data_IF_933550675891
#
_entry.id   IF_933550675891
#
_cell.length_a   1.000
_cell.length_b   1.000
_cell.length_c   1.000
_cell.angle_alpha   90.00
_cell.angle_beta   90.00
_cell.angle_gamma   90.00
#
_symmetry.space_group_name_H-M   'P 1'
#
loop_
_entity.id
_entity.type
_entity.pdbx_description
1 polymer ?
#
# COMPACT_ATOMS: atom_id res chain seq x y z
N UNK A 1 -23.92 -17.97 -22.91
CA UNK A 1 -22.83 -17.80 -21.34
C UNK A 1 -22.94 -17.68 -20.13
N UNK A 2 -23.20 -18.62 -19.06
CA UNK A 2 -23.16 -18.43 -18.19
C UNK A 2 -22.76 -16.85 -17.59
N UNK A 3 -23.19 -16.28 -17.25
CA UNK A 3 -22.78 -14.39 -16.62
C UNK A 3 -21.67 -14.83 -15.32
N UNK A 4 -20.57 -14.52 -15.11
CA UNK A 4 -19.38 -14.08 -14.25
C UNK A 4 -20.13 -14.00 -13.05
N UNK A 5 -21.21 -13.72 -12.61
CA UNK A 5 -21.97 -13.18 -11.51
C UNK A 5 -23.03 -14.46 -11.03
N UNK A 6 -22.82 -15.29 -12.08
CA UNK A 6 -23.81 -16.61 -11.53
C UNK A 6 -23.11 -17.58 -10.89
N UNK A 7 -21.97 -17.51 -10.72
CA UNK A 7 -20.77 -18.33 -10.08
C UNK A 7 -20.49 -17.96 -8.72
N UNK A 8 -20.98 -16.50 -8.49
CA UNK A 8 -20.62 -15.90 -7.11
C UNK A 8 -21.49 -15.10 -6.61
N UNK A 9 -22.07 -15.51 -5.27
CA UNK A 9 -23.04 -15.20 -4.28
C UNK A 9 -22.47 -13.59 -3.67
N UNK A 10 -23.13 -12.26 -4.04
CA UNK A 10 -22.91 -11.02 -3.64
C UNK A 10 -23.19 -11.15 -1.77
N UNK A 11 -22.13 -10.74 -1.05
CA UNK A 11 -22.56 -11.16 0.31
C UNK A 11 -22.89 -9.56 0.67
N UNK A 12 -21.63 -8.63 1.09
CA UNK A 12 -22.13 -6.97 1.37
C UNK A 12 -20.72 -6.12 0.61
N UNK A 13 -21.20 -4.99 0.97
CA UNK A 13 -19.99 -4.16 0.57
C UNK A 13 -19.00 -4.10 1.12
N UNK A 14 -17.55 -4.28 0.93
CA UNK A 14 -16.76 -3.79 1.91
C UNK A 14 -15.53 -2.85 1.93
N UNK A 15 -15.88 -2.07 0.67
CA UNK A 15 -15.06 -1.39 0.27
C UNK A 15 -15.57 -0.39 -1.03
N UNK A 16 -15.11 0.79 -1.39
CA UNK A 16 -15.39 2.00 -2.36
C UNK A 16 -13.77 2.72 -2.21
N UNK A 17 -13.09 2.50 -3.29
CA UNK A 17 -12.45 3.36 -3.63
C UNK A 17 -12.43 3.54 -5.02
N UNK A 18 -11.12 4.51 -5.35
CA UNK A 18 -11.27 5.33 -6.77
C UNK A 18 -11.32 4.56 -7.87
N UNK A 19 -11.46 3.70 -7.95
CA UNK A 19 -11.20 2.35 -8.96
C UNK A 19 -12.51 1.70 -9.12
N UNK A 20 -12.89 1.39 -8.15
CA UNK A 20 -14.57 0.98 -8.06
C UNK A 20 -14.87 0.52 -6.80
N UNK A 21 -15.70 -0.24 -6.70
CA UNK A 21 -16.43 -1.13 -5.50
C UNK A 21 -16.10 -2.44 -5.11
N UNK A 22 -15.68 -2.65 -3.95
CA UNK A 22 -15.05 -4.19 -3.75
C UNK A 22 -16.21 -4.69 -2.82
N UNK A 23 -16.44 -5.73 -3.16
CA UNK A 23 -17.76 -6.79 -2.74
C UNK A 23 -17.20 -8.26 -1.86
N UNK A 24 -17.33 -8.48 -0.83
CA UNK A 24 -17.28 -9.47 -0.22
C UNK A 24 -18.42 -10.65 -0.88
N UNK A 25 -17.88 -11.56 -1.57
CA UNK A 25 -18.55 -12.80 -2.31
C UNK A 25 -18.53 -14.01 -1.70
N UNK A 26 -19.56 -15.41 -1.97
CA UNK A 26 -19.08 -16.78 -1.92
C UNK A 26 -19.00 -17.04 -3.34
N UNK A 27 -18.54 -17.73 -3.46
CA UNK A 27 -18.07 -18.62 -4.64
C UNK A 27 -19.38 -19.75 -4.46
N UNK A 28 -20.30 -19.84 -5.06
CA UNK A 28 -21.02 -20.91 -5.24
C UNK A 28 -21.13 -22.56 -4.78
N UNK A 29 -19.72 -23.00 -6.05
CA UNK A 29 -19.04 -24.42 -6.26
C UNK A 29 -18.72 -24.87 -5.07
N UNK A 30 -17.89 -23.96 -4.52
CA UNK A 30 -17.02 -24.19 -3.06
C UNK A 30 -17.62 -23.64 -1.58
N UNK A 31 -18.14 -23.29 -1.64
CA UNK A 31 -18.87 -22.18 -0.79
C UNK A 31 -17.96 -21.12 -0.29
N UNK A 32 -16.29 -20.72 -0.95
CA UNK A 32 -15.40 -20.34 -0.23
C UNK A 32 -15.69 -18.61 -0.32
N UNK A 33 -15.43 -17.88 0.58
CA UNK A 33 -15.33 -16.33 0.59
C UNK A 33 -14.29 -15.91 -0.18
N UNK A 34 -14.19 -14.77 -0.83
CA UNK A 34 -13.64 -14.15 -1.99
C UNK A 34 -13.84 -12.57 -1.38
N UNK A 35 -13.08 -11.87 -2.54
CA UNK A 35 -13.21 -10.10 -2.34
C UNK A 35 -13.33 -9.89 -3.98
N UNK A 36 -14.37 -9.05 -4.44
CA UNK A 36 -14.80 -8.63 -5.92
C UNK A 36 -14.39 -7.23 -6.16
N UNK A 37 -13.78 -7.22 -7.06
CA UNK A 37 -13.25 -5.97 -7.13
C UNK A 37 -13.45 -5.68 -8.67
N UNK A 38 -14.44 -5.13 -8.16
CA UNK A 38 -15.37 -4.53 -10.02
C UNK A 38 -14.57 -3.12 -10.30
N UNK A 39 -14.28 -3.66 -11.91
CA UNK A 39 -13.39 -2.66 -12.52
C UNK A 39 -13.91 -1.80 -14.14
N UNK A 40 -14.43 -1.07 -14.35
CA UNK A 40 -14.43 -0.18 -15.60
C UNK A 40 -13.87 -0.48 -16.35
N UNK A 41 -13.87 -0.79 -17.78
CA UNK A 41 -13.29 -0.93 -18.83
C UNK A 41 -13.66 0.38 -19.64
N UNK A 42 -12.80 1.16 -20.28
CA UNK A 42 -12.69 1.99 -20.93
C UNK A 42 -13.60 1.32 -22.19
N UNK A 43 -14.21 2.33 -22.86
CA UNK A 43 -15.29 1.57 -24.16
C UNK A 43 -14.05 1.68 -25.57
N UNK A 44 -13.79 0.94 -25.62
CA UNK A 44 -13.03 0.60 -26.48
C UNK A 44 -13.33 -0.50 -27.51
N UNK A 45 -13.79 -0.37 -28.76
CA UNK A 45 -14.40 -1.42 -29.83
C UNK A 45 -13.70 -2.73 -29.43
N UNK A 46 -12.28 -2.26 -29.20
CA UNK A 46 -11.36 -3.94 -28.92
C UNK A 46 -11.44 -4.68 -27.98
N UNK A 47 -12.18 -4.50 -27.09
CA UNK A 47 -12.43 -5.54 -25.95
C UNK A 47 -11.71 -4.97 -24.82
N UNK A 48 -10.64 -5.65 -24.02
CA UNK A 48 -10.07 -5.32 -22.72
C UNK A 48 -8.57 -5.06 -23.35
N UNK A 49 -8.73 -3.23 -22.91
CA UNK A 49 -7.35 -2.88 -23.28
C UNK A 49 -5.87 -3.81 -22.92
N UNK A 50 -4.99 -3.40 -23.93
CA UNK A 50 -3.55 -4.13 -23.19
C UNK A 50 -3.15 -3.29 -22.29
N UNK A 51 -3.35 -2.31 -22.14
CA UNK A 51 -3.16 -1.45 -20.34
C UNK A 51 -3.08 -2.53 -19.04
N UNK A 52 -4.70 -2.72 -19.04
CA UNK A 52 -5.29 -3.51 -18.32
C UNK A 52 -4.75 -4.80 -18.29
N UNK A 53 -4.41 -5.56 -19.54
CA UNK A 53 -4.17 -6.87 -19.70
C UNK A 53 -2.46 -7.48 -18.91
N UNK A 54 -1.89 -6.11 -18.97
CA UNK A 54 -0.48 -5.75 -18.40
C UNK A 54 -0.81 -5.75 -16.80
N UNK A 55 -1.26 -4.91 -16.46
CA UNK A 55 -1.56 -4.58 -15.05
C UNK A 55 -2.18 -5.96 -14.41
N UNK A 56 -2.91 -6.90 -14.98
CA UNK A 56 -3.60 -7.93 -14.32
C UNK A 56 -1.94 -8.89 -14.33
N UNK A 57 -1.46 -8.91 -15.75
CA UNK A 57 -0.30 -9.89 -15.40
C UNK A 57 0.43 -9.78 -14.44
N UNK A 58 1.16 -8.72 -14.12
CA UNK A 58 1.69 -8.11 -13.01
C UNK A 58 1.33 -8.23 -11.93
N UNK A 59 -0.23 -7.90 -11.53
CA UNK A 59 -0.77 -8.58 -10.31
C UNK A 59 -0.45 -9.86 -10.42
N UNK A 60 -0.62 -10.88 -11.47
CA UNK A 60 -0.80 -12.55 -10.89
C UNK A 60 0.38 -12.50 -10.89
N UNK A 61 1.69 -12.01 -11.39
CA UNK A 61 2.87 -12.42 -10.94
C UNK A 61 3.46 -12.28 -9.27
N UNK A 62 3.22 -11.05 -9.08
CA UNK A 62 3.22 -10.37 -7.22
C UNK A 62 2.70 -11.48 -6.96
N UNK A 63 1.24 -11.38 -6.93
CA UNK A 63 0.26 -13.02 -5.86
C UNK A 63 1.10 -13.71 -5.28
N UNK A 64 2.34 -14.38 -6.45
CA UNK A 64 3.08 -15.33 -5.61
C UNK A 64 3.92 -15.40 -4.10
N UNK A 65 3.76 -13.74 -3.91
CA UNK A 65 4.22 -13.33 -2.58
C UNK A 65 3.09 -13.72 -1.42
N UNK A 66 3.83 -14.50 -0.33
CA UNK A 66 2.56 -14.96 0.64
C UNK A 66 2.14 -13.48 1.61
N UNK A 67 3.06 -12.26 1.17
CA UNK A 67 2.65 -10.69 1.66
C UNK A 67 1.61 -10.26 0.56
N UNK A 68 1.69 -10.51 -0.57
CA UNK A 68 0.46 -9.41 -1.43
C UNK A 68 -0.76 -10.59 -1.86
N UNK A 69 -1.67 -9.94 -1.81
CA UNK A 69 -2.83 -10.15 -1.59
C UNK A 69 -3.34 -11.42 -3.09
N UNK A 70 -3.91 -11.84 -2.77
CA UNK A 70 -3.84 -13.33 -3.97
C UNK A 70 -4.77 -13.06 -5.08
N UNK A 71 -4.69 -12.56 -6.12
CA UNK A 71 -5.66 -12.80 -7.54
C UNK A 71 -5.60 -14.43 -7.69
N UNK A 72 -7.25 -14.69 -7.52
CA UNK A 72 -7.55 -16.14 -7.56
C UNK A 72 -8.27 -16.22 -9.15
N UNK A 73 -8.43 -15.41 -9.87
CA UNK A 73 -9.59 -15.70 -11.12
C UNK A 73 -9.91 -13.99 -11.71
N UNK A 74 -9.98 -14.35 -12.94
CA UNK A 74 -10.88 -12.83 -13.46
C UNK A 74 -11.78 -13.46 -14.47
N UNK A 75 -12.50 -12.54 -14.22
CA UNK A 75 -14.14 -13.14 -14.80
C UNK A 75 -14.60 -11.50 -15.84
N UNK A 76 -15.17 -11.68 -16.57
CA UNK A 76 -15.33 -10.75 -17.42
C UNK A 76 -17.29 -10.69 -17.44
N UNK A 77 -17.69 -9.72 -17.53
CA UNK A 77 -19.07 -9.36 -17.35
C UNK A 77 -19.84 -8.35 -17.48
N UNK A 78 -21.16 -7.89 -17.99
CA UNK A 78 -21.39 -6.97 -18.53
C UNK A 78 -22.78 -6.04 -17.74
N UNK A 79 -22.46 -5.22 -17.41
CA UNK A 79 -23.38 -3.76 -16.16
C UNK A 79 -24.46 -3.99 -17.06
N UNK A 80 -25.55 -3.54 -15.99
CA UNK A 80 -27.09 -3.58 -17.00
C UNK A 80 -27.30 -2.52 -17.90
N UNK A 81 -26.50 -1.44 -18.83
CA UNK A 81 -26.46 -0.66 -19.04
C UNK A 81 -25.29 -1.32 -20.85
N UNK A 82 -25.61 -2.45 -20.84
CA UNK A 82 -24.44 -3.40 -21.64
C UNK A 82 -23.20 -3.22 -21.75
N UNK A 83 -22.51 -1.98 -20.81
CA UNK A 83 -20.90 -1.69 -21.14
C UNK A 83 -20.17 -3.14 -20.17
N UNK A 84 -18.88 -3.35 -20.71
CA UNK A 84 -17.99 -4.42 -20.43
C UNK A 84 -17.49 -3.70 -18.92
N UNK A 85 -17.53 -4.86 -17.94
CA UNK A 85 -17.20 -5.10 -16.93
C UNK A 85 -15.56 -6.31 -16.47
N UNK A 86 -14.71 -6.08 -16.11
CA UNK A 86 -13.63 -6.64 -15.50
C UNK A 86 -13.99 -7.00 -13.59
N UNK A 87 -14.09 -8.00 -13.65
CA UNK A 87 -13.95 -8.74 -12.29
C UNK A 87 -12.28 -9.29 -11.92
N UNK A 88 -12.20 -8.67 -10.56
CA UNK A 88 -10.76 -9.36 -10.07
C UNK A 88 -11.32 -10.00 -8.92
N UNK A 89 -11.11 -11.38 -8.63
CA UNK A 89 -11.53 -12.47 -7.61
C UNK A 89 -9.96 -12.48 -6.87
N UNK A 90 -10.24 -12.29 -5.46
CA UNK A 90 -8.78 -12.28 -4.88
C UNK A 90 -9.57 -13.08 -3.57
N UNK A 91 -8.47 -13.93 -2.95
CA UNK A 91 -8.74 -13.76 -1.56
C UNK A 91 -9.16 -12.82 -0.34
N UNK A 92 -9.79 -13.18 0.14
CA UNK A 92 -10.88 -12.33 1.45
C UNK A 92 -9.97 -12.26 2.48
N UNK A 93 -9.27 -11.27 2.91
CA UNK A 93 -9.35 -11.18 4.08
C UNK A 93 -9.95 -10.30 5.53
N UNK A 94 -10.43 -10.67 6.59
CA UNK A 94 -11.25 -10.14 7.27
C UNK A 94 -11.22 -8.57 8.10
N UNK A 95 -9.66 -8.27 7.95
CA UNK A 95 -8.86 -7.12 8.54
C UNK A 95 -8.69 -6.35 7.86
N UNK A 96 -8.15 -5.18 8.06
CA UNK A 96 -7.77 -3.95 7.30
C UNK A 96 -6.89 -3.24 8.46
N UNK A 97 -5.56 -2.86 8.67
CA UNK A 97 -4.60 -2.35 9.72
C UNK A 97 -5.53 -1.16 10.06
N UNK A 98 -6.14 -0.58 9.55
CA UNK A 98 -6.87 0.61 9.69
C UNK A 98 -7.97 0.26 11.08
N UNK A 99 -8.66 -1.00 11.05
CA UNK A 99 -9.76 -1.47 11.81
C UNK A 99 -9.02 -2.07 12.82
N UNK A 100 -7.84 -2.43 12.81
CA UNK A 100 -7.00 -3.23 13.41
C UNK A 100 -6.70 -2.01 14.41
N UNK A 101 -5.98 -1.06 14.45
CA UNK A 101 -5.72 0.32 15.06
C UNK A 101 -6.69 0.68 16.09
N UNK A 102 -7.97 0.65 15.33
CA UNK A 102 -9.15 0.96 15.93
C UNK A 102 -9.69 0.46 16.67
N UNK A 103 -9.59 -0.76 16.67
CA UNK A 103 -9.93 -1.74 17.86
C UNK A 103 -9.24 -1.52 19.20
N UNK A 104 -7.76 -1.43 19.02
CA UNK A 104 -7.03 -0.77 20.74
C UNK A 104 -7.24 0.45 21.23
N UNK A 105 -7.54 1.42 20.05
CA UNK A 105 -7.98 2.63 20.53
C UNK A 105 -9.48 2.62 21.12
N UNK A 106 -10.52 1.95 20.76
CA UNK A 106 -11.31 2.11 21.51
C UNK A 106 -11.03 1.44 22.75
N UNK A 107 -10.88 0.08 22.80
CA UNK A 107 -10.36 -0.33 24.02
C UNK A 107 -9.03 0.21 25.57
N UNK A 108 -8.73 1.39 25.02
CA UNK A 108 -7.57 2.10 25.28
C UNK A 108 -6.39 1.08 25.15
N UNK A 109 -6.38 0.28 24.57
CA UNK A 109 -4.92 -0.82 25.31
C UNK A 109 -3.91 -0.08 23.71
N UNK A 110 -2.76 -0.78 24.34
CA UNK A 110 -1.52 -0.23 22.96
C UNK A 110 -1.52 -1.51 22.44
N UNK A 111 -1.15 -1.32 21.10
CA UNK A 111 -0.88 -2.13 20.82
C UNK A 111 0.88 -2.78 20.82
N UNK A 112 0.68 -4.16 21.49
CA UNK A 112 2.18 -4.76 21.93
C UNK A 112 3.24 -4.40 20.79
N UNK A 113 4.32 -3.76 21.13
CA UNK A 113 6.05 -3.68 20.62
C UNK A 113 5.71 -5.04 19.87
N UNK A 114 5.93 -6.13 20.34
CA UNK A 114 6.67 -7.30 19.59
C UNK A 114 5.37 -6.95 18.29
N UNK A 115 3.80 -7.48 18.37
CA UNK A 115 2.98 -7.39 17.15
C UNK A 115 3.51 -5.74 15.92
N UNK A 116 3.54 -5.10 16.58
CA UNK A 116 4.10 -4.06 15.98
C UNK A 116 5.33 -4.04 14.81
N UNK A 117 6.32 -4.81 15.29
CA UNK A 117 7.53 -5.65 14.92
C UNK A 117 7.32 -6.92 14.33
N UNK A 118 6.73 -7.55 14.30
CA UNK A 118 6.29 -8.53 13.45
C UNK A 118 5.40 -7.88 11.82
N UNK A 119 4.48 -7.13 12.36
CA UNK A 119 3.61 -6.69 10.72
C UNK A 119 4.77 -6.11 10.31
N UNK A 120 5.81 -5.21 11.00
CA UNK A 120 6.55 -4.52 10.09
C UNK A 120 7.25 -5.01 9.12
N UNK A 121 7.72 -6.11 9.96
CA UNK A 121 8.72 -6.96 9.78
C UNK A 121 7.84 -7.56 7.71
N UNK A 122 7.29 -8.04 8.30
CA UNK A 122 6.35 -8.70 6.46
C UNK A 122 5.74 -7.67 5.95
N UNK A 123 5.62 -6.25 6.44
CA UNK A 123 5.40 -5.34 5.09
C UNK A 123 7.07 -4.79 4.65
N UNK A 124 8.08 -4.96 5.44
CA UNK A 124 9.03 -5.11 4.19
C UNK A 124 9.51 -5.74 3.51
N UNK A 125 9.09 -7.09 3.92
CA UNK A 125 8.89 -8.56 3.23
C UNK A 125 8.48 -8.21 1.69
N UNK A 126 7.04 -7.97 1.86
CA UNK A 126 6.26 -7.85 0.47
C UNK A 126 6.66 -6.42 -0.37
N UNK A 127 6.82 -5.10 0.45
CA UNK A 127 7.46 -4.29 0.05
C UNK A 127 8.95 -4.64 -0.68
N UNK A 128 9.73 -5.57 -0.07
CA UNK A 128 10.97 -6.22 -0.87
C UNK A 128 11.07 -6.72 -1.88
N UNK A 129 9.82 -7.57 -2.55
CA UNK A 129 9.68 -8.57 -3.03
C UNK A 129 8.86 -7.43 -4.19
N UNK A 130 7.86 -6.45 -3.92
CA UNK A 130 7.25 -5.87 -5.06
C UNK A 130 8.48 -5.02 -5.34
N UNK A 131 9.43 -4.02 -5.09
CA UNK A 131 10.42 -3.36 -5.67
C UNK A 131 11.40 -4.15 -6.11
N UNK A 132 11.57 -5.66 -5.84
CA UNK A 132 12.53 -6.24 -6.83
C UNK A 132 11.84 -6.98 -8.30
N UNK A 133 10.38 -6.56 -8.30
CA UNK A 133 9.46 -6.58 -9.81
C UNK A 133 9.67 -5.63 -10.26
N UNK A 134 10.05 -4.13 -9.82
CA UNK A 134 10.10 -2.97 -10.64
C UNK A 134 8.43 -2.61 -10.54
N UNK A 135 8.15 -2.56 -8.74
CA UNK A 135 6.77 -2.18 -8.78
C UNK A 135 7.11 -1.33 -7.58
N UNK A 136 6.50 -0.35 -7.45
CA UNK A 136 6.13 0.78 -6.56
C UNK A 136 4.53 0.59 -5.88
N UNK A 137 4.24 0.74 -4.71
CA UNK A 137 2.65 0.55 -4.72
C UNK A 137 2.73 1.69 -4.60
N UNK A 138 2.96 3.21 -4.32
CA UNK A 138 2.24 4.44 -4.54
C UNK A 138 1.22 5.03 -3.35
N UNK A 139 0.68 3.98 -2.80
CA UNK A 139 -0.93 4.57 -2.28
C UNK A 139 -0.54 3.63 -0.70
N UNK A 140 0.49 3.37 -0.40
CA UNK A 140 0.81 2.56 0.89
C UNK A 140 -0.11 2.99 2.33
N UNK A 141 -1.05 2.63 2.86
CA UNK A 141 -1.77 2.68 4.17
C UNK A 141 -2.32 2.16 4.56
N UNK A 142 -3.39 2.41 6.11
CA UNK A 142 -3.69 0.94 6.55
C UNK A 142 -4.82 0.52 6.05
N UNK A 143 -5.31 0.85 5.32
CA UNK A 143 -6.62 0.49 4.43
C UNK A 143 -6.21 -0.33 3.58
N UNK A 144 -5.08 -0.45 2.79
CA UNK A 144 -4.33 -1.10 1.93
C UNK A 144 -3.49 -2.21 2.69
N UNK A 145 -3.50 -2.74 3.52
CA UNK A 145 -2.35 -3.01 4.58
C UNK A 145 -3.53 -4.08 5.17
N UNK A 146 -4.53 -5.79 4.34
CA UNK A 146 -5.29 -6.24 5.29
C UNK A 146 -4.34 -7.46 5.94
N UNK A 147 -5.16 -7.83 7.08
CA UNK A 147 -4.30 -8.96 7.83
C UNK A 147 -5.30 -9.86 8.23
N UNK A 148 -4.88 -11.17 8.85
CA UNK A 148 -5.38 -12.21 8.85
C UNK A 148 -5.14 -12.20 10.74
N UNK A 149 -5.90 -11.67 11.33
CA UNK A 149 -6.13 -12.00 13.33
C UNK A 149 -5.50 -12.83 13.71
N UNK A 150 -5.98 -14.24 13.20
CA UNK A 150 -5.47 -15.49 13.46
C UNK A 150 -4.43 -15.38 13.17
N UNK A 151 -3.93 -15.52 12.24
CA UNK A 151 -2.61 -16.13 11.91
C UNK A 151 -1.27 -14.91 11.76
N UNK A 152 -1.81 -13.61 11.97
CA UNK A 152 -0.99 -12.62 11.95
C UNK A 152 -0.57 -11.77 10.94
N UNK A 153 -1.23 -13.09 9.96
CA UNK A 153 -0.47 -12.62 8.36
C UNK A 153 -0.81 -11.06 7.62
N UNK A 154 0.15 -10.29 7.22
CA UNK A 154 0.04 -9.31 6.90
C UNK A 154 -0.14 -9.72 5.37
N UNK A 155 -0.78 -9.01 4.56
CA UNK A 155 -1.11 -8.97 2.64
C UNK A 155 -1.16 -7.62 2.41
N UNK A 156 -0.57 -7.11 1.42
CA UNK A 156 -0.21 -5.66 0.36
C UNK A 156 -1.63 -5.85 -0.34
N UNK A 157 -2.40 -4.86 -0.43
CA UNK A 157 -4.02 -4.64 -1.07
C UNK A 157 -3.55 -3.56 -2.05
N UNK A 158 -4.62 -4.14 -2.83
CA UNK A 158 -4.41 -2.72 -4.41
C UNK A 158 -3.08 -2.34 -4.84
N UNK A 159 -2.28 -3.20 -5.01
CA UNK A 159 -1.66 -3.02 -6.14
C UNK A 159 -2.12 -2.71 -7.48
N UNK A 160 -3.38 -2.22 -8.10
CA UNK A 160 -3.57 -1.34 -8.81
C UNK A 160 -3.35 -0.38 -9.06
N UNK A 161 -2.77 -0.01 -8.09
CA UNK A 161 -1.76 1.56 -8.75
C UNK A 161 -0.78 1.71 -8.80
N UNK A 162 -0.08 0.56 -8.80
CA UNK A 162 1.18 0.85 -8.98
C UNK A 162 1.47 0.81 -10.08
N UNK A 163 1.43 2.09 -11.17
CA UNK A 163 2.01 1.95 -11.98
C UNK A 163 3.57 1.32 -12.67
N UNK A 164 3.66 0.06 -13.03
CA UNK A 164 4.18 -0.50 -13.58
C UNK A 164 5.27 0.16 -14.37
N UNK A 165 7.04 -0.13 -13.73
CA UNK A 165 7.95 0.52 -14.33
C UNK A 165 8.00 0.34 -15.85
N UNK A 166 7.17 0.08 -16.38
CA UNK A 166 7.65 0.17 -18.44
C UNK A 166 8.27 1.46 -18.68
N UNK A 167 9.44 1.43 -19.21
CA UNK A 167 10.55 2.90 -19.73
C UNK A 167 9.43 2.97 -20.88
N UNK A 168 9.34 4.24 -21.34
CA UNK A 168 9.76 5.60 -21.45
C UNK A 168 9.02 6.27 -20.20
N UNK A 169 10.00 6.78 -19.34
CA UNK A 169 9.41 8.13 -18.49
C UNK A 169 8.18 9.19 -18.92
N UNK A 170 7.12 8.83 -19.12
CA UNK A 170 5.99 9.66 -19.48
C UNK A 170 6.12 10.69 -17.83
N UNK A 171 6.10 11.92 -18.02
CA UNK A 171 5.49 13.18 -17.36
C UNK A 171 5.17 12.63 -16.39
N UNK A 172 5.06 12.29 -15.26
CA UNK A 172 4.32 11.83 -14.00
C UNK A 172 3.05 12.66 -13.55
N UNK A 173 1.85 12.41 -13.70
CA UNK A 173 0.60 13.27 -13.37
C UNK A 173 0.17 13.30 -11.82
N UNK A 174 0.36 14.96 -11.24
CA UNK A 174 0.06 15.41 -9.75
C UNK A 174 -0.39 14.15 -8.73
N UNK A 175 -1.85 14.24 -9.52
CA UNK A 175 -2.48 13.31 -8.50
C UNK A 175 -2.28 11.92 -7.97
N UNK A 176 -1.21 11.90 -7.28
CA UNK A 176 -1.20 10.67 -5.98
C UNK A 176 -2.27 11.25 -5.03
N UNK A 177 -2.86 10.17 -4.63
CA UNK A 177 -4.15 9.97 -3.40
C UNK A 177 -3.37 9.53 -2.34
N UNK A 178 -3.98 10.11 -0.76
CA UNK A 178 -3.70 9.80 0.56
C UNK A 178 -2.66 10.61 1.18
N UNK A 179 -1.90 11.54 0.68
CA UNK A 179 -1.60 12.80 1.89
C UNK A 179 -0.56 12.03 3.03
N UNK A 180 -1.38 11.42 3.76
CA UNK A 180 -0.42 10.93 5.13
C UNK A 180 1.32 9.64 4.91
N UNK A 181 1.29 9.39 3.87
CA UNK A 181 2.19 8.36 3.65
C UNK A 181 3.03 8.50 1.44
N UNK A 182 2.64 9.80 1.92
CA UNK A 182 3.73 10.45 0.45
C UNK A 182 5.54 10.33 1.27
N UNK A 183 6.30 10.03 0.34
CA UNK A 183 7.70 10.83 0.59
C UNK A 183 7.44 11.97 0.75
N UNK A 184 8.52 12.84 1.16
CA UNK A 184 8.95 14.25 0.88
C UNK A 184 8.86 14.71 -0.22
N UNK A 185 9.58 14.18 -1.17
CA UNK A 185 10.10 14.89 -2.73
C UNK A 185 8.53 14.66 -3.55
N UNK A 186 7.68 13.53 -3.10
CA UNK A 186 6.31 13.74 -3.88
C UNK A 186 5.37 14.79 -3.59
N UNK A 187 5.52 15.23 -2.41
CA UNK A 187 5.05 16.19 -1.89
C UNK A 187 4.95 17.97 -2.67
N UNK A 188 6.48 17.82 -2.85
CA UNK A 188 7.22 19.02 -3.67
C UNK A 188 6.37 18.88 -5.15
N UNK A 189 5.63 19.09 -5.15
CA UNK A 189 4.78 18.56 -5.98
C UNK A 189 3.11 18.82 -6.54
N UNK A 190 2.51 18.78 -5.99
CA UNK A 190 1.58 19.29 -6.47
C UNK A 190 0.49 20.28 -5.13
N UNK A 191 -0.49 21.05 -5.27
CA UNK A 191 -1.23 22.43 -4.95
C UNK A 191 -2.22 21.66 -3.67
N UNK A 192 -3.03 21.53 -3.15
CA UNK A 192 -3.84 21.19 -1.89
C UNK A 192 -3.21 20.22 -0.76
N UNK A 193 -2.86 20.59 0.01
CA UNK A 193 -2.66 20.40 2.10
C UNK A 193 -2.12 18.71 1.75
N UNK A 194 -1.16 18.30 1.86
CA UNK A 194 -0.98 17.68 3.75
C UNK A 194 0.76 17.51 3.65
N UNK A 195 1.77 18.14 4.53
CA UNK A 195 3.03 18.15 4.63
C UNK A 195 3.42 18.51 6.79
N UNK A 196 2.40 18.98 7.02
CA UNK A 196 3.42 19.48 7.89
C UNK A 196 3.64 18.40 9.41
N UNK A 197 2.80 17.01 8.99
CA UNK A 197 3.04 15.77 10.09
C UNK A 197 4.29 15.26 9.81
N UNK A 198 4.78 15.16 8.62
CA UNK A 198 6.43 14.81 8.45
C UNK A 198 7.20 16.05 8.45
N UNK A 199 6.91 17.06 7.96
CA UNK A 199 8.17 18.35 8.58
C UNK A 199 7.89 18.60 9.91
N UNK A 200 6.65 18.78 10.96
CA UNK A 200 7.01 18.84 11.96
C UNK A 200 7.94 17.76 12.84
N UNK A 201 7.89 16.20 12.49
CA UNK A 201 8.45 15.40 12.71
C UNK A 201 10.28 15.64 12.61
N UNK A 202 10.37 15.76 11.45
CA UNK A 202 12.05 15.69 10.98
C UNK A 202 12.64 17.38 10.56
N UNK A 203 11.88 18.35 11.19
CA UNK A 203 12.14 19.91 10.56
C UNK A 203 12.00 20.37 9.46
N UNK A 204 12.21 21.30 9.01
CA UNK A 204 12.04 22.24 7.76
C UNK A 204 12.76 21.37 6.81
N UNK A 205 12.99 20.69 5.46
CA UNK A 205 14.29 19.73 5.07
C UNK A 205 15.64 21.51 4.55
N UNK A 206 16.67 20.92 4.40
CA UNK A 206 17.45 22.53 4.05
C UNK A 206 18.45 21.90 2.96
N UNK A 207 19.75 22.56 2.57
CA UNK A 207 20.71 22.09 1.74
C UNK A 207 21.93 20.97 2.71
N UNK A 208 21.90 21.23 3.95
CA UNK A 208 22.55 20.22 4.69
C UNK A 208 22.14 18.90 4.65
N UNK A 209 20.66 18.78 4.95
CA UNK A 209 20.25 17.61 5.24
C UNK A 209 19.77 17.32 3.72
N UNK A 210 19.37 18.02 2.47
CA UNK A 210 19.16 17.26 1.31
C UNK A 210 19.69 18.30 0.37
N UNK A 211 21.17 17.91 -0.47
CA UNK A 211 21.57 19.29 -0.80
C UNK A 211 20.91 19.32 -2.51
N UNK A 212 19.98 20.43 -2.97
CA UNK A 212 20.07 20.61 -3.98
C UNK A 212 18.37 20.69 -3.56
N UNK A 213 17.79 20.35 -2.45
CA UNK A 213 16.05 20.59 -1.78
C UNK A 213 15.88 22.05 -2.73
N UNK A 214 16.36 22.65 -2.63
CA UNK A 214 16.09 24.77 -2.87
C UNK A 214 15.95 24.62 -4.40
N UNK A 215 16.21 23.95 -5.66
CA UNK A 215 16.47 23.72 -6.73
C UNK A 215 15.14 22.67 -7.57
N UNK A 216 14.52 22.25 -6.22
CA UNK A 216 13.53 21.36 -7.06
C UNK A 216 12.37 22.31 -7.65
N UNK A 217 11.83 21.79 -8.11
CA UNK A 217 10.41 22.58 -8.92
C UNK A 217 9.49 23.08 -8.19
N UNK A 218 9.23 23.02 -6.80
CA UNK A 218 8.31 23.53 -6.10
C UNK A 218 8.60 23.87 -4.66
N UNK A 219 9.63 23.63 -4.79
CA UNK A 219 10.36 24.46 -3.38
C UNK A 219 9.80 25.85 -3.32
N UNK A 220 9.70 26.15 -1.82
CA UNK A 220 9.51 27.52 -1.27
C UNK A 220 9.76 27.27 -0.07
N UNK A 221 10.10 28.79 0.06
CA UNK A 221 10.03 29.55 1.91
C UNK A 221 9.00 28.30 2.81
N UNK A 222 9.60 27.62 3.65
CA UNK A 222 8.58 27.19 4.61
C UNK A 222 9.45 28.19 5.84
N UNK A 223 8.24 27.96 6.86
CA UNK A 223 8.57 28.25 8.57
C UNK A 223 9.55 27.34 8.72
N UNK A 224 10.66 28.04 9.81
CA UNK A 224 11.48 26.56 10.34
C UNK A 224 11.47 26.39 11.09
N UNK A 225 11.46 25.01 11.10
CA UNK A 225 10.83 24.01 12.40
C UNK A 225 12.40 23.20 12.67
N UNK A 226 12.64 23.52 13.89
CA UNK A 226 13.34 22.29 13.88
C UNK A 226 13.30 20.69 14.44
N UNK A 227 13.73 20.04 14.41
CA UNK A 227 13.32 18.26 14.43
C UNK A 227 13.58 17.62 15.18
N UNK A 228 12.31 16.82 15.11
CA UNK A 228 12.06 16.68 17.18
C UNK A 228 12.70 15.22 16.97
N UNK A 229 12.66 15.15 18.55
CA UNK A 229 13.08 13.41 18.90
C UNK A 229 12.23 12.42 18.36
N UNK A 230 12.93 11.62 17.74
CA UNK A 230 11.70 10.44 17.42
C UNK A 230 11.41 9.73 18.77
N UNK A 231 12.34 9.21 19.77
CA UNK A 231 12.11 8.60 21.06
C UNK A 231 10.40 9.19 21.80
N UNK A 232 10.22 10.83 21.86
CA UNK A 232 9.44 11.50 22.36
C UNK A 232 7.80 11.88 21.57
N UNK A 233 8.33 11.26 20.07
CA UNK A 233 7.05 10.94 19.76
C UNK A 233 6.14 9.99 19.24
N UNK A 234 7.39 8.94 19.37
CA UNK A 234 6.91 6.97 19.81
C UNK A 234 7.42 6.44 20.69
N UNK A 235 6.57 7.27 22.35
CA UNK A 235 6.96 6.71 23.70
C UNK A 235 6.55 5.00 22.99
N UNK A 236 7.65 4.20 23.86
CA UNK A 236 7.67 2.27 23.47
C UNK A 236 8.40 1.97 22.65
N UNK A 237 9.04 2.89 21.68
CA UNK A 237 9.23 1.64 20.72
C UNK A 237 11.09 1.93 21.29
N UNK A 238 11.89 1.00 21.27
CA UNK A 238 13.19 0.95 21.64
C UNK A 238 14.34 1.32 20.51
N UNK A 239 15.79 1.64 21.05
CA UNK A 239 16.56 1.90 20.78
C UNK A 239 16.47 1.61 19.25
N UNK A 240 16.62 0.27 18.82
CA UNK A 240 16.53 -0.77 17.52
C UNK A 240 15.86 0.18 16.73
N UNK A 241 14.55 0.13 17.43
CA UNK A 241 13.25 0.19 16.15
C UNK A 241 13.01 1.83 16.11
N UNK A 242 13.71 3.25 17.11
CA UNK A 242 13.88 4.56 16.72
C UNK A 242 15.07 4.46 15.48
N UNK A 243 16.39 3.81 15.99
CA UNK A 243 16.96 3.67 15.02
C UNK A 243 16.59 3.41 13.27
N UNK A 244 15.91 2.72 12.93
CA UNK A 244 15.64 2.28 12.08
C UNK A 244 14.63 2.68 10.99
N UNK A 245 13.50 3.53 12.24
CA UNK A 245 12.21 4.55 11.59
C UNK A 245 13.11 5.83 11.11
N UNK A 246 14.18 6.38 12.16
CA UNK A 246 15.09 7.54 11.39
C UNK A 246 15.77 6.82 9.81
N UNK A 247 16.30 5.84 9.43
CA UNK A 247 16.48 5.60 8.55
C UNK A 247 15.82 5.41 7.61
N UNK A 248 14.32 5.14 7.40
CA UNK A 248 13.42 5.20 7.06
C UNK A 248 12.71 6.61 6.66
N UNK A 249 12.60 7.18 7.72
CA UNK A 249 12.68 8.93 7.54
C UNK A 249 13.52 9.43 7.27
N UNK A 250 14.24 9.31 5.67
CA UNK A 250 14.97 10.20 5.22
C UNK A 250 14.36 11.06 4.29
N UNK A 251 15.10 12.51 4.10
CA UNK A 251 14.29 13.38 3.22
C UNK A 251 14.86 13.31 2.14
N UNK A 252 16.26 12.87 2.05
CA UNK A 252 17.12 12.78 0.19
C UNK A 252 16.84 11.02 0.01
N UNK A 253 15.84 10.60 -0.78
CA UNK A 253 15.57 9.37 -1.11
C UNK A 253 16.50 8.50 -1.45
N UNK A 254 18.37 9.31 -1.53
CA UNK A 254 19.47 8.11 -1.94
C UNK A 254 20.02 7.73 -0.74
N UNK A 255 19.53 8.47 0.56
CA UNK A 255 19.89 7.73 1.93
C UNK A 255 18.93 7.42 2.76
N UNK A 256 17.99 7.13 2.13
CA UNK A 256 16.55 6.16 2.67
C UNK A 256 16.68 4.88 2.59
N UNK A 257 16.79 4.10 3.98
CA UNK A 257 16.67 2.61 4.06
C UNK A 257 15.74 2.02 2.90
N UNK A 258 16.67 0.80 1.92
CA UNK A 258 15.64 0.35 1.08
C UNK A 258 15.46 -0.53 2.26
N UNK A 259 13.53 -1.15 1.21
CA UNK A 259 12.87 -1.97 2.15
C UNK A 259 13.68 -3.74 2.20
N UNK A 260 14.74 -4.11 1.55
CA UNK A 260 15.45 -5.13 1.47
C UNK A 260 16.22 -5.01 2.53
N UNK A 261 17.20 -3.47 2.86
CA UNK A 261 18.38 -3.39 3.56
C UNK A 261 17.56 -2.82 4.81
N UNK A 262 15.96 -3.18 5.10
CA UNK A 262 15.84 -2.72 6.55
C UNK A 262 15.10 -4.28 6.38
N UNK A 263 15.11 -5.31 6.32
CA UNK A 263 14.99 -6.56 6.83
C UNK A 263 15.93 -7.24 7.30
N UNK A 264 17.30 -7.12 7.19
CA UNK A 264 18.39 -7.07 8.15
C UNK A 264 19.15 -6.06 9.24
N UNK A 265 17.95 -5.28 9.25
CA UNK A 265 18.44 -4.47 10.63
C UNK A 265 18.02 -5.15 11.81
N UNK A 266 18.83 -4.72 13.17
CA UNK A 266 19.31 -5.82 14.01
C UNK A 266 17.81 -5.42 15.33
N UNK A 267 17.25 -4.22 14.53
CA UNK A 267 15.34 -4.50 15.09
C UNK A 267 14.79 -5.41 14.95
N UNK A 268 14.96 -6.62 13.98
CA UNK A 268 14.19 -7.68 13.43
C UNK A 268 15.32 -9.37 13.72
N UNK A 269 16.60 -8.73 14.50
CA UNK A 269 16.86 -10.23 14.98
C UNK A 269 16.05 -11.01 15.70
N UNK A 270 15.10 -10.63 16.57
CA UNK A 270 14.66 -11.21 17.52
C UNK A 270 13.33 -12.09 16.74
N UNK A 271 12.86 -11.44 15.49
CA UNK A 271 12.03 -12.19 14.62
C UNK A 271 12.59 -13.64 14.17
N UNK A 272 10.91 -14.73 14.75
CA UNK A 272 11.56 -15.71 13.59
C UNK A 272 11.01 -16.03 12.31
N UNK A 273 12.30 -15.85 11.36
CA UNK A 273 12.46 -15.34 10.03
C UNK A 273 12.01 -16.58 9.15
N UNK A 274 11.70 -18.01 9.73
CA UNK A 274 10.96 -18.70 9.34
C UNK A 274 9.61 -19.13 9.35
N UNK A 275 8.57 -18.52 10.34
CA UNK A 275 7.20 -18.26 10.28
C UNK A 275 6.80 -16.86 9.86
N UNK A 276 7.29 -15.98 10.16
CA UNK A 276 6.95 -14.45 9.10
C UNK A 276 7.82 -13.96 8.18
#
# INVERSE_FOLDING_TARGET
>A
MSRAMDLYEKLEKVGEGTYGKVYKAREKATGKIVALKKTRLPEDDEGVPPTTLREVSLLRMLSTDPHVVRLLDLKQGTNKQGQSILYLVFEYMDLDLKKFIRSFRQTQDVIPPRTTKILMYQLCKGLAFCHSHGVLHRDLKPHNLLMDRKTMMLKIADLGLSRAYICPLKKYTHEILTLWYRAPEVLLGDTRYSTPVDIWLLGTPNETMWPGVVKLPNWHEYPQWSPKNIATVVPGLDPEGIDLLSKMLQYDPSKRISAKNALDHQYFNDINKAVY
#
